data_IF_728667424968
#
_entry.id   IF_728667424968
#
_cell.length_a   1.000
_cell.length_b   1.000
_cell.length_c   1.000
_cell.angle_alpha   90.00
_cell.angle_beta   90.00
_cell.angle_gamma   90.00
#
_symmetry.space_group_name_H-M   'P 1'
#
loop_
_entity.id
_entity.type
_entity.pdbx_description
1 polymer ?
#
# COMPACT_ATOMS: atom_id res chain seq x y z
N UNK A 1 70.38 41.79 39.61
CA UNK A 1 68.47 42.06 40.24
C UNK A 1 67.86 40.75 39.79
N UNK A 2 68.12 39.10 39.69
CA UNK A 2 67.32 38.88 40.97
C UNK A 2 65.79 37.96 40.50
N UNK A 3 66.19 36.93 39.83
CA UNK A 3 65.32 35.57 40.13
C UNK A 3 64.03 35.52 39.65
N UNK A 4 63.64 34.34 39.14
CA UNK A 4 62.14 33.78 39.62
C UNK A 4 60.64 34.33 39.15
N UNK A 5 60.28 33.90 38.61
CA UNK A 5 59.19 32.00 39.04
C UNK A 5 58.03 31.72 38.25
N UNK A 6 57.57 30.38 37.50
CA UNK A 6 57.10 29.43 38.20
C UNK A 6 55.93 29.66 37.97
N UNK A 7 55.05 28.36 37.48
CA UNK A 7 53.57 27.87 38.01
C UNK A 7 52.14 28.67 37.05
N UNK A 8 51.90 27.09 36.31
CA UNK A 8 50.24 27.24 36.04
C UNK A 8 49.59 27.60 37.45
N UNK A 9 48.10 28.06 36.79
CA UNK A 9 46.53 27.54 37.63
C UNK A 9 45.97 27.83 36.67
N UNK A 10 44.78 26.68 37.38
CA UNK A 10 43.78 26.19 36.43
C UNK A 10 42.38 27.31 36.03
N UNK A 11 42.07 26.62 35.43
CA UNK A 11 40.63 26.95 34.82
C UNK A 11 39.94 26.53 33.36
N UNK A 12 40.23 25.30 33.53
CA UNK A 12 38.97 24.77 32.69
C UNK A 12 37.03 25.06 32.71
N UNK A 13 36.79 26.08 32.38
CA UNK A 13 35.65 26.23 32.35
C UNK A 13 34.62 25.92 31.47
N UNK A 14 34.24 24.09 31.64
CA UNK A 14 33.88 23.78 30.57
C UNK A 14 31.82 24.21 30.64
N UNK A 15 31.95 25.28 30.47
CA UNK A 15 29.81 25.10 30.21
C UNK A 15 29.74 24.47 29.30
N UNK A 16 28.73 23.96 28.94
CA UNK A 16 27.53 23.78 27.51
C UNK A 16 27.42 22.62 28.30
N UNK A 17 26.50 21.92 28.77
CA UNK A 17 25.93 20.77 28.56
C UNK A 17 24.82 21.06 27.51
N UNK A 18 24.46 20.52 26.55
CA UNK A 18 23.43 19.68 25.81
C UNK A 18 23.60 18.97 25.18
N UNK A 19 22.33 17.85 25.94
CA UNK A 19 22.28 16.29 25.70
C UNK A 19 22.64 15.79 23.79
N UNK A 20 22.95 14.96 23.73
CA UNK A 20 22.45 14.41 21.99
C UNK A 20 21.40 13.87 22.15
N UNK A 21 20.42 14.22 21.54
CA UNK A 21 19.53 13.70 20.87
C UNK A 21 19.06 12.34 19.89
N UNK A 22 18.83 11.60 21.48
CA UNK A 22 18.68 10.56 20.70
C UNK A 22 17.01 10.21 19.88
N UNK A 23 17.09 10.16 18.30
CA UNK A 23 15.79 10.41 17.90
C UNK A 23 15.42 9.12 17.57
N UNK A 24 14.72 8.69 18.21
CA UNK A 24 13.81 7.28 18.34
C UNK A 24 12.62 7.66 17.39
N UNK A 25 13.40 6.28 16.54
CA UNK A 25 12.25 6.61 14.86
C UNK A 25 11.07 5.64 16.15
N UNK A 26 10.10 5.86 15.71
CA UNK A 26 8.68 5.37 16.31
C UNK A 26 8.45 5.59 14.31
N UNK A 27 8.72 3.93 14.71
CA UNK A 27 7.25 3.28 13.47
C UNK A 27 6.49 3.39 13.85
N UNK A 28 5.47 4.21 12.73
CA UNK A 28 4.81 4.55 13.26
C UNK A 28 4.09 3.64 11.99
N UNK A 29 3.79 2.40 12.36
CA UNK A 29 2.83 1.53 12.17
C UNK A 29 1.33 1.84 11.91
N UNK A 30 1.41 2.72 10.52
CA UNK A 30 0.20 2.89 10.09
C UNK A 30 -0.53 1.59 10.02
N UNK A 31 -0.99 1.14 10.55
CA UNK A 31 -2.41 0.02 10.67
C UNK A 31 -3.91 0.66 10.13
N UNK A 32 -3.05 1.11 8.75
CA UNK A 32 -4.52 1.01 7.62
C UNK A 32 -5.30 -0.14 7.66
N UNK A 33 -6.68 0.18 8.78
CA UNK A 33 -7.44 -0.56 9.16
C UNK A 33 -8.04 -0.90 7.48
N UNK A 34 -7.95 -2.39 7.03
CA UNK A 34 -8.31 -2.91 5.88
C UNK A 34 -10.22 -2.46 5.26
N UNK A 35 -10.03 -2.13 5.14
CA UNK A 35 -11.60 -1.56 4.61
C UNK A 35 -12.72 -2.55 4.27
N UNK A 36 -13.59 -2.37 4.68
CA UNK A 36 -14.68 -4.11 4.67
C UNK A 36 -15.05 -4.63 3.96
N UNK A 37 -14.64 -3.88 2.57
CA UNK A 37 -15.04 -4.62 1.28
C UNK A 37 -13.49 -5.24 1.54
N UNK A 38 -12.32 -5.13 1.36
CA UNK A 38 -11.67 -5.89 1.85
C UNK A 38 -11.51 -7.10 2.64
N UNK A 39 -12.20 -6.90 3.27
CA UNK A 39 -12.27 -8.00 4.89
C UNK A 39 -13.09 -9.30 4.16
N UNK A 40 -14.86 -8.75 3.66
CA UNK A 40 -15.65 -9.45 2.97
C UNK A 40 -15.09 -10.13 1.54
N UNK A 41 -13.94 -9.59 0.56
CA UNK A 41 -13.51 -10.08 0.00
C UNK A 41 -12.30 -11.34 -0.05
N UNK A 42 -11.67 -11.38 1.26
CA UNK A 42 -11.14 -12.41 1.71
C UNK A 42 -11.49 -13.61 1.96
N UNK A 43 -12.62 -13.45 2.42
CA UNK A 43 -13.51 -15.06 2.66
C UNK A 43 -14.06 -15.28 1.23
N UNK A 44 -14.26 -15.27 -0.04
CA UNK A 44 -14.33 -15.91 -0.74
C UNK A 44 -13.51 -16.70 -1.42
N UNK A 45 -13.69 -17.66 -1.93
CA UNK A 45 -12.82 -18.67 -2.76
C UNK A 45 -12.02 -18.28 -3.89
N UNK A 46 -12.58 -16.76 -4.70
CA UNK A 46 -11.89 -16.11 -5.55
C UNK A 46 -12.42 -16.92 -7.08
N UNK A 47 -12.21 -15.88 -7.91
CA UNK A 47 -12.22 -16.50 -9.71
C UNK A 47 -10.94 -16.05 -10.25
N UNK A 48 -10.46 -16.57 -11.14
CA UNK A 48 -8.86 -16.23 -12.02
C UNK A 48 -9.89 -15.21 -12.61
N UNK A 49 -8.54 -14.32 -12.23
CA UNK A 49 -9.04 -13.34 -13.28
C UNK A 49 -9.14 -12.84 -14.98
N UNK A 50 -8.88 -14.11 -15.39
CA UNK A 50 -8.94 -14.74 -16.86
C UNK A 50 -10.21 -15.12 -17.17
N UNK A 51 -10.96 -15.99 -15.97
CA UNK A 51 -12.47 -16.44 -16.24
C UNK A 51 -13.70 -15.32 -15.91
N UNK A 52 -12.86 -14.11 -15.28
CA UNK A 52 -13.90 -12.83 -14.62
C UNK A 52 -15.19 -12.75 -15.89
N UNK A 53 -15.99 -12.44 -15.88
CA UNK A 53 -17.31 -12.07 -16.99
C UNK A 53 -16.51 -10.65 -17.05
N UNK A 54 -16.14 -10.08 -18.11
CA UNK A 54 -15.86 -8.87 -18.27
C UNK A 54 -17.16 -7.73 -18.81
N UNK A 55 -17.30 -6.70 -18.25
CA UNK A 55 -18.82 -6.21 -18.36
C UNK A 55 -18.30 -4.77 -18.54
N UNK A 56 -17.58 -3.98 -18.20
CA UNK A 56 -17.22 -2.43 -18.18
C UNK A 56 -17.12 -2.07 -18.99
N UNK A 57 -17.85 -1.37 -19.51
CA UNK A 57 -17.97 -0.40 -21.17
C UNK A 57 -17.43 1.04 -21.29
N UNK A 58 -17.39 1.80 -19.93
CA UNK A 58 -17.24 2.93 -20.01
C UNK A 58 -16.50 3.19 -18.27
N UNK A 59 -15.29 3.16 -18.59
CA UNK A 59 -14.40 3.71 -17.21
C UNK A 59 -14.31 5.45 -17.19
N UNK A 60 -14.28 5.92 -16.29
CA UNK A 60 -14.29 7.58 -16.40
C UNK A 60 -13.10 8.02 -15.63
N UNK A 61 -12.40 6.99 -14.90
CA UNK A 61 -10.88 7.63 -14.54
C UNK A 61 -10.25 5.83 -14.51
N UNK A 62 -8.79 6.58 -15.06
CA UNK A 62 -7.58 5.18 -15.21
C UNK A 62 -7.52 4.75 -14.22
N UNK A 63 -7.59 3.25 -14.30
CA UNK A 63 -7.44 2.77 -13.09
C UNK A 63 -6.25 2.81 -12.24
N UNK A 64 -5.73 2.44 -11.00
CA UNK A 64 -5.09 2.69 -10.32
C UNK A 64 -4.58 1.55 -9.43
N UNK A 65 -3.79 1.05 -9.07
CA UNK A 65 -3.05 0.34 -7.91
C UNK A 65 -3.18 0.90 -6.84
N UNK A 66 -3.66 0.52 -5.47
CA UNK A 66 -3.97 0.78 -4.28
C UNK A 66 -3.75 -0.55 -3.18
N UNK A 67 -3.47 -0.06 -1.70
CA UNK A 67 -3.22 -1.65 -1.16
C UNK A 67 -2.32 -2.53 -1.41
N UNK A 68 -1.80 -2.21 -1.91
CA UNK A 68 -0.19 -2.83 -2.43
C UNK A 68 0.43 -3.60 -1.79
N UNK A 69 0.55 -4.91 -1.93
CA UNK A 69 1.27 -5.98 -0.43
C UNK A 69 1.97 -6.78 -1.13
N UNK A 70 2.74 -7.40 -0.99
CA UNK A 70 3.82 -9.21 -1.54
C UNK A 70 2.58 -9.94 -2.87
N UNK A 71 0.91 -9.79 -2.00
CA UNK A 71 0.39 -11.12 -2.95
C UNK A 71 -0.74 -10.40 -2.62
N UNK A 72 -1.34 -9.48 -2.42
CA UNK A 72 -2.78 -8.81 -2.96
C UNK A 72 -2.56 -7.11 -2.97
N UNK A 73 -3.42 -6.65 -3.55
CA UNK A 73 -3.57 -5.33 -4.19
C UNK A 73 -4.99 -5.06 -4.17
N UNK A 74 -5.48 -4.13 -4.90
CA UNK A 74 -6.99 -3.09 -5.06
C UNK A 74 -6.67 -2.50 -6.07
N UNK A 75 -7.60 -2.54 -7.12
CA UNK A 75 -7.83 -1.92 -8.22
C UNK A 75 -8.63 -0.85 -7.97
N UNK A 76 -8.48 0.50 -7.98
CA UNK A 76 -9.43 1.48 -7.81
C UNK A 76 -9.54 2.05 -9.19
N UNK A 77 -10.60 2.14 -9.86
CA UNK A 77 -11.45 2.77 -10.99
C UNK A 77 -13.23 3.57 -10.36
N UNK A 78 -13.24 4.54 -11.76
CA UNK A 78 -15.04 4.95 -11.41
C UNK A 78 -15.40 4.66 -13.24
N UNK A 79 -16.80 3.86 -12.73
CA UNK A 79 -17.64 3.44 -13.93
C UNK A 79 -18.70 3.96 -14.06
N UNK A 80 -19.71 4.53 -15.09
CA UNK A 80 -20.95 5.00 -14.82
C UNK A 80 -21.66 3.28 -15.07
N UNK A 81 -21.43 2.37 -15.24
CA UNK A 81 -22.21 1.51 -15.10
C UNK A 81 -22.44 0.74 -13.75
N UNK A 82 -23.61 0.15 -13.80
CA UNK A 82 -24.16 -0.61 -12.85
C UNK A 82 -23.93 -1.88 -13.03
N UNK A 83 -23.19 -2.61 -14.10
CA UNK A 83 -22.67 -3.60 -14.14
C UNK A 83 -22.18 -5.03 -13.22
N UNK A 84 -22.34 -5.82 -13.55
CA UNK A 84 -21.40 -6.65 -12.03
C UNK A 84 -20.27 -7.57 -12.23
N UNK A 85 -20.11 -7.16 -13.65
CA UNK A 85 -18.80 -7.40 -14.02
C UNK A 85 -17.32 -6.73 -14.45
N UNK A 86 -16.28 -7.03 -14.30
CA UNK A 86 -15.14 -6.04 -14.04
C UNK A 86 -14.72 -5.73 -15.60
N UNK A 87 -14.25 -4.43 -15.25
CA UNK A 87 -13.63 -3.77 -17.26
C UNK A 87 -12.85 -4.56 -17.60
N UNK A 88 -11.98 -4.70 -18.75
CA UNK A 88 -11.51 -5.47 -19.18
C UNK A 88 -9.99 -4.79 -18.98
N UNK A 89 -9.62 -3.41 -18.73
CA UNK A 89 -8.37 -2.95 -18.76
C UNK A 89 -8.16 -3.11 -16.79
N UNK A 90 -9.08 -3.53 -15.89
CA UNK A 90 -9.48 -3.57 -14.75
C UNK A 90 -8.53 -4.87 -14.69
N UNK A 91 -9.26 -5.85 -15.37
CA UNK A 91 -8.55 -7.30 -15.09
C UNK A 91 -7.24 -7.32 -15.76
N UNK A 92 -6.86 -6.81 -16.79
CA UNK A 92 -5.70 -7.06 -17.65
C UNK A 92 -4.68 -6.54 -16.78
N UNK A 93 -4.62 -5.25 -16.20
CA UNK A 93 -4.01 -4.84 -14.81
C UNK A 93 -3.47 -5.56 -14.25
N UNK A 94 -4.91 -6.54 -13.17
CA UNK A 94 -4.25 -7.20 -12.34
C UNK A 94 -3.55 -8.80 -12.71
N UNK A 95 -3.73 -9.13 -13.81
CA UNK A 95 -2.80 -10.09 -14.47
C UNK A 95 -1.75 -10.02 -14.72
N UNK A 96 -1.03 -8.60 -15.71
CA UNK A 96 -0.01 -8.56 -15.82
C UNK A 96 1.01 -7.93 -14.62
N UNK A 97 -0.22 -7.75 -13.28
CA UNK A 97 0.48 -7.35 -11.71
C UNK A 97 1.11 -8.64 -11.52
N UNK A 98 -0.13 -9.69 -11.63
CA UNK A 98 0.79 -10.86 -10.79
C UNK A 98 1.65 -11.59 -11.54
N UNK A 99 1.79 -11.59 -13.44
CA UNK A 99 2.36 -12.03 -14.03
C UNK A 99 4.10 -11.50 -13.96
N UNK A 100 4.16 -10.28 -13.26
CA UNK A 100 5.44 -9.78 -13.09
C UNK A 100 6.14 -10.20 -12.46
N UNK A 101 5.52 -11.53 -10.93
CA UNK A 101 5.99 -11.95 -10.24
C UNK A 101 5.62 -13.34 -10.59
N UNK A 102 5.90 -14.03 -11.60
CA UNK A 102 5.90 -15.62 -11.60
C UNK A 102 4.39 -15.92 -10.75
N UNK A 103 3.47 -15.14 -10.39
CA UNK A 103 1.90 -15.68 -10.46
C UNK A 103 0.47 -15.59 -10.80
N UNK A 104 -0.49 -16.21 -10.42
CA UNK A 104 -1.68 -15.87 -11.35
C UNK A 104 -2.64 -14.86 -10.14
N UNK A 105 -3.62 -13.92 -11.15
CA UNK A 105 -4.53 -13.00 -10.73
C UNK A 105 -5.85 -13.54 -10.17
N UNK A 106 -6.18 -14.15 -8.68
CA UNK A 106 -7.37 -14.31 -8.51
C UNK A 106 -8.39 -12.83 -8.09
N UNK A 107 -9.31 -12.79 -8.27
CA UNK A 107 -10.60 -11.82 -8.28
C UNK A 107 -11.05 -12.29 -7.11
N UNK A 108 -10.97 -11.47 -5.70
CA UNK A 108 -12.19 -11.91 -5.12
C UNK A 108 -13.07 -11.02 -4.81
N UNK A 109 -13.05 -9.89 -5.25
CA UNK A 109 -14.75 -8.94 -5.79
C UNK A 109 -14.59 -8.41 -5.75
N UNK A 110 -15.49 -6.96 -5.61
CA UNK A 110 -15.89 -5.78 -5.76
C UNK A 110 -16.58 -5.29 -4.50
N UNK A 111 -16.18 -4.05 -4.23
CA UNK A 111 -16.71 -2.71 -3.07
C UNK A 111 -17.28 -2.06 -4.09
N UNK A 112 -18.29 -1.24 -3.94
CA UNK A 112 -18.71 0.10 -4.86
C UNK A 112 -19.53 0.77 -3.37
N UNK A 113 -18.28 2.65 -3.57
CA UNK A 113 -18.94 3.44 -2.66
C UNK A 113 -20.02 4.11 -3.12
N UNK A 114 -21.42 3.69 -2.95
CA UNK A 114 -22.74 4.62 -3.13
C UNK A 114 -22.47 5.98 -2.96
N UNK A 115 -21.81 6.83 -2.09
CA UNK A 115 -21.34 7.96 -1.71
C UNK A 115 -20.22 8.43 -2.56
N UNK A 116 -19.60 7.85 -3.25
CA UNK A 116 -17.87 8.06 -3.63
C UNK A 116 -18.35 8.44 -5.51
N UNK A 117 -19.45 8.58 -5.73
CA UNK A 117 -19.68 8.71 -7.42
C UNK A 117 -19.34 7.61 -8.63
N UNK A 118 -19.68 6.40 -7.79
CA UNK A 118 -19.54 5.17 -8.21
C UNK A 118 -18.02 4.69 -8.35
N UNK A 119 -17.22 4.91 -7.25
CA UNK A 119 -16.22 4.47 -7.53
C UNK A 119 -16.16 3.21 -7.19
N UNK A 120 -15.39 2.22 -7.60
CA UNK A 120 -15.01 0.61 -7.16
C UNK A 120 -13.86 0.43 -7.04
N UNK A 121 -14.16 -0.32 -5.91
CA UNK A 121 -12.40 -0.95 -5.45
C UNK A 121 -13.31 -3.06 -5.91
N UNK A 122 -11.62 -2.80 -6.75
CA UNK A 122 -11.68 -4.36 -7.06
C UNK A 122 -10.35 -5.17 -6.23
N UNK A 123 -10.87 -6.23 -5.82
CA UNK A 123 -9.45 -7.57 -5.42
C UNK A 123 -9.34 -7.76 -5.76
N UNK A 124 -7.64 -7.82 -5.59
CA UNK A 124 -6.85 -9.23 -5.93
C UNK A 124 -6.01 -9.71 -5.34
N UNK A 125 -5.96 -10.84 -5.22
CA UNK A 125 -4.39 -11.97 -4.76
C UNK A 125 -3.98 -12.60 -6.22
N UNK A 126 -2.34 -12.60 -5.79
CA UNK A 126 -1.41 -13.42 -6.49
C UNK A 126 -1.22 -14.61 -5.92
N UNK A 127 -1.72 -15.28 -6.46
CA UNK A 127 -1.50 -16.81 -5.83
C UNK A 127 -0.18 -17.72 -6.80
N UNK A 128 0.85 -18.51 -6.53
CA UNK A 128 1.45 -19.76 -7.34
C UNK A 128 0.11 -20.46 -7.38
N UNK A 129 0.60 -21.04 -9.05
CA UNK A 129 -0.26 -22.40 -9.32
C UNK A 129 0.30 -23.47 -8.84
N UNK A 130 1.72 -23.14 -7.87
CA UNK A 130 2.27 -24.88 -7.42
C UNK A 130 0.44 -25.18 -6.07
N UNK A 131 0.50 -26.41 -6.31
CA UNK A 131 -0.17 -27.00 -5.86
C UNK A 131 0.56 -28.26 -5.33
#
# INVERSE_FOLDING_TARGET
MFINNAAADKGVVMKGQVLISILTLTAITACSTTDVGTRIASIGEGTLASEQRVTGKTILMKPRLEDVTEDSFNVRYIEMSFGTGTPVNVRDMAIAQCESIDKVAMHKGNSRGLIQANTVKAYYECVSLDK
#
